data_IF_923863556315
#
_entry.id   IF_923863556315
#
_cell.length_a   1.000
_cell.length_b   1.000
_cell.length_c   1.000
_cell.angle_alpha   90.00
_cell.angle_beta   90.00
_cell.angle_gamma   90.00
#
_symmetry.space_group_name_H-M   'P 1'
#
loop_
_entity.id
_entity.type
_entity.pdbx_description
1 polymer ?
#
# COMPACT_ATOMS: atom_id res chain seq x y z
N UNK A 1 -22.71 -14.61 17.54
CA UNK A 1 -22.26 -16.23 16.79
C UNK A 1 -21.69 -16.73 17.93
N UNK A 2 -21.88 -18.03 18.24
CA UNK A 2 -20.71 -18.87 18.66
C UNK A 2 -20.43 -19.89 17.74
N UNK A 3 -19.56 -19.88 16.83
CA UNK A 3 -19.01 -21.23 15.98
C UNK A 3 -18.34 -21.92 17.25
N UNK A 4 -19.52 -23.32 17.19
CA UNK A 4 -18.92 -24.47 17.48
C UNK A 4 -18.22 -25.34 17.07
N UNK A 5 -16.58 -25.70 17.30
CA UNK A 5 -15.62 -26.35 16.63
C UNK A 5 -16.22 -27.81 16.80
N UNK A 6 -17.71 -28.20 15.96
CA UNK A 6 -17.42 -29.82 16.12
C UNK A 6 -17.24 -30.19 14.63
N UNK A 7 -15.67 -30.34 14.90
CA UNK A 7 -15.67 -31.28 13.00
C UNK A 7 -14.50 -31.41 12.73
N UNK A 8 -13.19 -31.63 13.56
CA UNK A 8 -12.12 -31.47 13.25
C UNK A 8 -10.96 -32.71 14.23
N UNK A 9 -11.64 -33.88 13.88
CA UNK A 9 -11.16 -34.92 14.36
C UNK A 9 -10.75 -36.20 13.65
N UNK A 10 -10.52 -36.13 12.23
CA UNK A 10 -9.85 -38.03 11.33
C UNK A 10 -9.30 -38.40 12.72
N UNK A 11 -9.47 -39.39 13.63
CA UNK A 11 -8.53 -40.13 13.99
C UNK A 11 -7.97 -41.49 13.31
N UNK A 12 -7.15 -40.91 12.17
CA UNK A 12 -6.16 -42.02 11.62
C UNK A 12 -4.76 -41.96 12.06
N UNK A 13 -4.13 -42.55 12.77
CA UNK A 13 -2.50 -42.77 13.02
C UNK A 13 -1.92 -41.44 13.00
N UNK A 14 -1.22 -41.13 14.10
CA UNK A 14 -0.07 -40.59 14.45
C UNK A 14 0.82 -39.33 13.71
N UNK A 15 -0.17 -38.17 13.28
CA UNK A 15 0.29 -37.23 11.90
C UNK A 15 -0.91 -36.46 12.14
N UNK A 16 -1.29 -35.35 12.67
CA UNK A 16 -1.91 -34.35 12.80
C UNK A 16 -1.77 -33.23 11.61
N UNK A 17 -2.04 -33.74 10.60
CA UNK A 17 -2.29 -33.01 9.21
C UNK A 17 -3.58 -31.98 9.65
N UNK A 18 -3.67 -30.82 9.54
CA UNK A 18 -4.10 -29.96 9.47
C UNK A 18 -5.03 -29.70 8.24
N UNK A 19 -5.96 -30.38 7.61
CA UNK A 19 -6.23 -30.33 5.97
C UNK A 19 -6.70 -28.87 5.70
N UNK A 20 -6.13 -28.13 5.24
CA UNK A 20 -7.14 -27.07 4.98
C UNK A 20 -8.06 -27.21 3.89
N UNK A 21 -9.11 -26.21 4.27
CA UNK A 21 -10.74 -26.91 3.64
C UNK A 21 -10.07 -26.74 1.86
N UNK A 22 -10.98 -27.35 0.87
CA UNK A 22 -10.88 -27.51 -0.28
C UNK A 22 -11.20 -26.31 -1.12
N UNK A 23 -11.53 -25.70 -0.32
CA UNK A 23 -12.18 -24.09 -1.04
C UNK A 23 -11.24 -23.14 -1.25
N UNK A 24 -9.77 -23.51 0.03
CA UNK A 24 -8.97 -22.25 0.41
C UNK A 24 -7.71 -23.19 -0.27
N UNK A 25 -7.15 -24.52 -1.29
CA UNK A 25 -6.46 -24.90 -1.60
C UNK A 25 -5.88 -24.06 -3.06
N UNK A 26 -6.97 -23.52 -4.25
CA UNK A 26 -6.84 -23.01 -4.66
C UNK A 26 -5.90 -21.68 -4.12
N UNK A 27 -6.35 -20.77 -3.76
CA UNK A 27 -5.58 -19.60 -2.81
C UNK A 27 -4.48 -19.99 -1.98
N UNK A 28 -4.52 -20.71 -1.18
CA UNK A 28 -3.22 -20.94 -0.86
C UNK A 28 -2.14 -21.14 -1.92
N UNK A 29 -2.05 -22.29 -2.95
CA UNK A 29 -1.14 -22.12 -3.93
C UNK A 29 -0.90 -21.29 -4.98
N UNK A 30 -1.62 -20.17 -4.62
CA UNK A 30 -1.13 -19.16 -5.39
C UNK A 30 -0.56 -18.21 -4.68
N UNK A 31 -0.77 -17.95 -3.34
CA UNK A 31 0.06 -17.34 -2.24
C UNK A 31 1.25 -17.76 -2.15
N UNK A 32 1.31 -19.48 -1.85
CA UNK A 32 2.87 -20.33 -2.53
C UNK A 32 3.83 -20.27 -3.46
N UNK A 33 3.18 -19.75 -4.81
CA UNK A 33 3.33 -19.29 -5.51
C UNK A 33 4.20 -17.68 -5.28
N UNK A 34 3.43 -16.66 -5.35
CA UNK A 34 4.08 -15.71 -5.55
C UNK A 34 5.12 -15.80 -4.31
N UNK A 35 5.49 -16.41 -3.36
CA UNK A 35 6.35 -16.81 -2.09
C UNK A 35 7.46 -17.32 -2.99
N UNK A 36 7.14 -18.30 -3.64
CA UNK A 36 8.38 -19.10 -4.83
C UNK A 36 9.11 -18.20 -5.39
N UNK A 37 8.46 -16.99 -5.67
CA UNK A 37 9.05 -16.20 -6.82
C UNK A 37 10.15 -15.22 -6.28
N UNK A 38 10.35 -15.17 -4.69
CA UNK A 38 11.26 -14.77 -4.36
C UNK A 38 12.79 -15.17 -4.01
N UNK A 39 12.37 -16.90 -3.92
CA UNK A 39 13.90 -17.47 -3.97
C UNK A 39 14.34 -17.45 -5.57
N UNK A 40 15.60 -17.25 -5.42
CA UNK A 40 16.68 -16.63 -6.70
C UNK A 40 17.24 -18.16 -7.55
N UNK A 41 17.39 -19.28 -6.75
CA UNK A 41 17.57 -20.28 -7.17
C UNK A 41 16.65 -21.44 -7.53
N UNK A 42 16.57 -21.86 -9.24
CA UNK A 42 15.48 -22.70 -9.58
C UNK A 42 15.12 -23.60 -9.20
N UNK A 43 16.49 -24.51 -8.45
CA UNK A 43 16.00 -25.69 -8.10
C UNK A 43 15.19 -25.54 -6.57
N UNK A 44 15.60 -25.05 -5.57
CA UNK A 44 15.60 -24.67 -4.03
C UNK A 44 13.82 -24.24 -4.60
N UNK A 45 13.71 -22.96 -5.88
CA UNK A 45 12.14 -22.38 -5.74
C UNK A 45 11.38 -23.90 -5.90
N UNK A 46 11.59 -24.71 -6.71
CA UNK A 46 10.92 -25.70 -7.51
C UNK A 46 10.59 -26.89 -6.22
N UNK A 47 12.08 -27.06 -5.30
CA UNK A 47 11.20 -27.54 -3.97
C UNK A 47 10.52 -27.35 -3.37
N UNK A 48 10.46 -25.98 -2.90
CA UNK A 48 10.01 -25.02 -2.20
C UNK A 48 8.49 -25.10 -2.47
N UNK A 49 7.76 -24.76 -3.82
CA UNK A 49 6.76 -25.29 -4.64
C UNK A 49 6.06 -26.15 -3.98
N UNK A 50 6.82 -27.73 -4.64
CA UNK A 50 6.54 -28.63 -4.73
C UNK A 50 5.87 -29.32 -2.99
N UNK A 51 6.85 -28.62 -2.26
CA UNK A 51 6.70 -29.62 -0.73
C UNK A 51 5.59 -28.58 0.07
N UNK A 52 5.70 -26.99 -0.24
CA UNK A 52 5.08 -26.28 0.20
C UNK A 52 3.60 -26.47 -0.37
N UNK A 53 3.13 -26.87 -1.67
CA UNK A 53 1.73 -27.45 -1.79
C UNK A 53 1.64 -28.70 -1.02
N UNK A 54 1.66 -29.42 -0.74
CA UNK A 54 1.50 -30.72 -0.39
C UNK A 54 2.17 -32.37 -0.90
N UNK A 55 3.14 -32.33 -2.16
CA UNK A 55 3.72 -33.23 -3.19
C UNK A 55 4.64 -33.77 -1.61
N UNK A 56 4.80 -34.82 -1.44
CA UNK A 56 5.59 -36.24 -1.05
C UNK A 56 7.07 -35.75 -1.60
N UNK A 57 8.04 -36.20 -0.47
CA UNK A 57 9.76 -35.59 -0.54
C UNK A 57 9.97 -37.02 -1.24
N UNK A 58 9.46 -37.87 -1.41
CA UNK A 58 10.03 -39.16 -2.11
C UNK A 58 9.90 -38.99 -3.49
N UNK A 59 8.31 -38.33 -4.06
CA UNK A 59 7.79 -37.86 -4.71
C UNK A 59 8.63 -36.84 -5.99
N UNK A 60 9.08 -35.44 -5.00
CA UNK A 60 10.09 -34.59 -5.12
C UNK A 60 11.09 -34.96 -5.21
N UNK A 61 11.71 -35.84 -4.24
CA UNK A 61 13.09 -36.67 -4.66
C UNK A 61 13.25 -37.29 -6.20
N UNK A 62 12.07 -38.17 -6.40
CA UNK A 62 12.61 -38.41 -7.77
C UNK A 62 12.49 -37.68 -9.15
N UNK A 63 11.68 -36.63 -8.83
CA UNK A 63 11.26 -35.73 -10.25
C UNK A 63 12.61 -35.04 -10.30
N UNK A 64 13.44 -34.12 -9.06
CA UNK A 64 14.43 -33.86 -8.59
C UNK A 64 15.89 -34.11 -8.92
N UNK A 65 15.94 -35.38 -8.69
CA UNK A 65 17.14 -36.21 -8.75
C UNK A 65 17.80 -35.77 -7.63
N UNK A 66 17.26 -35.05 -6.50
CA UNK A 66 18.14 -34.99 -5.10
C UNK A 66 17.06 -35.77 -4.02
N UNK A 67 18.23 -36.14 -3.31
CA UNK A 67 18.59 -36.80 -2.11
C UNK A 67 17.41 -36.41 -1.14
N UNK A 68 16.41 -37.54 -0.14
CA UNK A 68 15.72 -36.59 0.36
C UNK A 68 16.44 -35.70 1.86
N UNK A 69 17.70 -36.11 2.14
CA UNK A 69 18.28 -35.48 3.18
C UNK A 69 18.40 -33.52 2.69
N UNK A 70 18.73 -33.84 1.65
CA UNK A 70 19.59 -32.92 0.51
C UNK A 70 17.67 -31.42 0.58
N UNK A 71 16.95 -32.21 0.14
CA UNK A 71 15.58 -31.65 -0.24
C UNK A 71 15.43 -30.66 0.55
N UNK A 72 15.50 -31.65 2.14
CA UNK A 72 14.75 -30.39 3.48
C UNK A 72 15.63 -30.01 4.00
N UNK A 73 17.13 -29.96 2.84
CA UNK A 73 17.45 -28.85 3.57
C UNK A 73 18.03 -27.56 2.49
N UNK A 74 17.66 -27.52 1.68
CA UNK A 74 16.98 -26.65 0.43
C UNK A 74 15.94 -26.24 0.86
N UNK A 75 14.77 -26.70 1.10
CA UNK A 75 13.24 -26.46 1.10
C UNK A 75 13.47 -25.54 2.99
N UNK A 76 14.47 -26.27 4.11
CA UNK A 76 14.68 -25.16 4.88
C UNK A 76 15.19 -23.77 4.51
N UNK A 77 16.44 -23.68 3.62
CA UNK A 77 17.12 -22.80 3.02
C UNK A 77 16.24 -22.11 2.38
N UNK A 78 15.09 -22.35 1.88
CA UNK A 78 14.15 -21.95 0.53
C UNK A 78 13.10 -20.87 1.70
N UNK A 79 12.42 -21.27 2.56
CA UNK A 79 11.65 -21.26 3.75
C UNK A 79 12.09 -19.96 4.45
N UNK A 80 14.01 -20.08 4.86
CA UNK A 80 14.43 -18.82 4.94
C UNK A 80 14.65 -17.66 4.81
N UNK A 81 14.91 -17.73 2.77
CA UNK A 81 14.83 -16.92 2.00
C UNK A 81 13.39 -16.16 2.00
N UNK A 82 12.27 -16.56 1.99
CA UNK A 82 11.05 -16.25 1.40
C UNK A 82 10.27 -15.65 2.88
N UNK A 83 11.05 -16.53 4.38
CA UNK A 83 10.90 -15.60 5.52
C UNK A 83 11.45 -14.51 5.76
N UNK A 84 12.73 -13.67 4.90
CA UNK A 84 13.20 -12.79 5.08
C UNK A 84 12.82 -11.59 3.98
N UNK A 85 12.85 -11.94 2.72
CA UNK A 85 12.64 -11.52 1.29
C UNK A 85 10.99 -11.03 1.35
N UNK A 86 10.23 -12.03 1.50
CA UNK A 86 8.97 -12.06 1.48
C UNK A 86 8.12 -10.97 1.99
N UNK A 87 7.31 -9.82 1.66
CA UNK A 87 6.93 -9.01 1.85
C UNK A 87 5.38 -9.38 2.50
N UNK A 88 4.53 -9.24 3.25
CA UNK A 88 3.53 -9.07 3.47
C UNK A 88 2.54 -8.07 2.65
N UNK A 89 1.70 -8.65 2.06
CA UNK A 89 0.82 -7.33 1.52
C UNK A 89 0.65 -6.00 1.76
N UNK A 90 0.19 -6.20 3.41
CA UNK A 90 0.41 -4.71 3.79
C UNK A 90 1.59 -3.70 3.82
N UNK A 91 3.30 -4.73 3.46
CA UNK A 91 3.81 -4.06 3.16
C UNK A 91 3.84 -3.22 1.84
N UNK A 92 4.03 -4.17 0.48
CA UNK A 92 3.77 -4.14 -0.70
C UNK A 92 2.63 -2.47 -0.60
N UNK A 93 1.09 -2.45 -0.05
CA UNK A 93 0.15 -1.61 -0.32
C UNK A 93 1.11 -0.45 0.21
N UNK A 94 1.54 -0.39 1.22
CA UNK A 94 2.44 0.85 1.89
C UNK A 94 3.62 1.75 0.49
N UNK A 95 4.10 0.24 0.35
CA UNK A 95 5.07 1.18 -1.08
C UNK A 95 4.83 1.56 -2.00
N UNK A 96 3.43 1.02 -2.42
CA UNK A 96 2.93 1.55 -3.53
C UNK A 96 1.75 2.84 -3.16
N UNK A 97 1.47 3.19 -2.13
CA UNK A 97 1.27 3.93 -1.81
C UNK A 97 2.50 4.98 -2.33
N UNK A 98 3.77 4.62 -1.75
CA UNK A 98 4.76 5.92 -1.06
C UNK A 98 4.64 6.05 -2.64
N UNK A 99 4.96 5.07 -3.64
CA UNK A 99 5.40 5.38 -5.39
C UNK A 99 4.66 6.13 -5.92
N UNK A 100 3.12 5.80 -5.67
CA UNK A 100 1.71 6.93 -5.69
C UNK A 100 1.85 8.38 -5.69
N UNK A 101 2.11 8.31 -4.22
CA UNK A 101 2.72 10.01 -4.06
C UNK A 101 3.34 10.71 -4.59
N UNK A 102 4.34 9.85 -5.03
CA UNK A 102 5.90 10.12 -5.61
C UNK A 102 5.56 10.68 -6.84
N UNK A 103 5.17 10.05 -7.63
CA UNK A 103 4.49 10.13 -9.18
C UNK A 103 3.57 11.19 -9.68
N UNK A 104 2.62 11.71 -8.36
CA UNK A 104 2.06 12.38 -8.46
C UNK A 104 2.50 13.99 -8.20
N UNK A 105 3.74 13.78 -7.32
CA UNK A 105 4.46 14.91 -6.48
C UNK A 105 5.40 15.33 -8.62
N UNK A 106 5.43 14.09 -9.05
CA UNK A 106 6.47 14.81 -10.31
C UNK A 106 5.66 15.24 -11.28
N UNK A 107 4.29 14.42 -11.30
CA UNK A 107 2.92 14.75 -12.35
C UNK A 107 3.03 16.57 -12.08
N UNK A 108 3.50 17.25 -10.57
CA UNK A 108 2.55 18.08 -10.67
C UNK A 108 4.16 19.09 -11.41
N UNK A 109 4.85 19.11 -10.92
CA UNK A 109 6.17 19.58 -11.28
C UNK A 109 6.90 19.82 -12.89
N UNK A 110 5.72 18.74 -13.64
CA UNK A 110 6.18 18.69 -15.25
C UNK A 110 5.06 19.39 -16.04
N UNK A 111 3.56 19.74 -14.89
CA UNK A 111 2.67 20.54 -15.54
C UNK A 111 3.06 22.23 -15.62
N UNK A 112 3.64 22.65 -14.31
CA UNK A 112 4.58 23.76 -13.95
C UNK A 112 5.51 23.95 -15.22
N UNK A 113 6.37 22.89 -15.44
CA UNK A 113 7.10 23.56 -16.77
C UNK A 113 6.53 23.76 -17.90
N UNK A 114 5.33 23.39 -18.37
CA UNK A 114 4.66 23.29 -19.35
C UNK A 114 2.97 24.84 -19.88
N UNK A 115 3.11 25.02 -18.35
CA UNK A 115 2.06 26.24 -18.30
C UNK A 115 2.79 27.23 -18.87
N UNK A 116 4.39 27.98 -18.37
CA UNK A 116 5.09 28.78 -18.72
C UNK A 116 5.75 28.88 -20.04
N UNK A 117 4.61 29.09 -21.28
CA UNK A 117 5.14 28.78 -22.42
C UNK A 117 5.60 30.58 -22.90
N UNK A 118 6.08 31.78 -22.39
CA UNK A 118 7.04 32.43 -22.22
C UNK A 118 8.58 32.54 -21.62
N UNK A 119 8.42 32.42 -20.78
CA UNK A 119 9.52 32.78 -20.60
C UNK A 119 10.95 31.52 -19.89
N UNK A 120 11.84 32.06 -20.05
CA UNK A 120 13.32 31.04 -20.57
C UNK A 120 13.78 30.66 -19.28
N UNK A 121 13.47 29.83 -18.27
CA UNK A 121 13.94 29.29 -17.39
C UNK A 121 15.30 27.98 -17.89
N UNK A 122 16.00 28.46 -18.37
CA UNK A 122 16.94 27.52 -18.55
C UNK A 122 17.52 26.44 -17.35
N UNK A 123 17.30 25.52 -18.31
CA UNK A 123 16.66 23.92 -17.23
C UNK A 123 17.72 24.02 -15.90
N UNK A 124 15.88 24.22 -15.05
CA UNK A 124 16.17 23.87 -14.08
C UNK A 124 16.33 22.41 -13.98
N UNK A 125 17.55 21.96 -13.44
CA UNK A 125 17.43 20.69 -13.25
C UNK A 125 17.20 20.63 -12.13
N UNK A 126 15.70 20.09 -11.53
CA UNK A 126 14.71 19.94 -10.66
C UNK A 126 15.85 18.78 -9.97
N UNK A 127 16.74 19.35 -8.79
CA UNK A 127 17.35 18.08 -7.76
C UNK A 127 16.62 17.81 -7.12
N UNK A 128 15.44 17.14 -7.55
CA UNK A 128 14.10 16.39 -6.55
C UNK A 128 15.18 15.58 -5.65
N UNK A 129 15.87 15.94 -4.78
CA UNK A 129 16.08 15.18 -3.65
C UNK A 129 14.50 13.90 -2.97
N UNK A 130 14.71 13.10 -3.32
CA UNK A 130 13.90 11.56 -3.14
C UNK A 130 13.91 12.12 -1.87
N UNK A 131 13.18 12.75 -1.29
CA UNK A 131 12.73 12.88 0.52
C UNK A 131 11.85 11.76 0.79
N UNK A 132 12.33 10.72 1.20
CA UNK A 132 12.07 9.68 1.50
C UNK A 132 10.32 10.07 2.95
N UNK A 133 9.33 10.10 1.91
CA UNK A 133 7.81 10.68 2.69
C UNK A 133 7.89 9.27 3.82
N UNK A 134 7.51 9.90 5.38
CA UNK A 134 7.40 8.61 6.23
C UNK A 134 6.02 8.13 6.06
N UNK A 135 6.44 6.93 6.31
CA UNK A 135 5.07 6.21 6.71
C UNK A 135 3.36 6.94 6.98
N UNK A 136 4.29 7.22 8.38
CA UNK A 136 2.70 8.23 9.15
C UNK A 136 2.33 9.14 8.31
N UNK A 137 3.33 9.88 7.50
CA UNK A 137 2.78 10.71 6.93
C UNK A 137 1.74 10.13 5.22
N UNK A 138 2.28 9.11 4.86
CA UNK A 138 1.38 8.46 3.61
C UNK A 138 0.47 8.07 4.32
N UNK A 139 0.35 7.19 5.58
CA UNK A 139 -1.38 6.93 5.90
C UNK A 139 -1.92 8.04 5.73
N UNK A 140 -1.49 8.95 6.02
CA UNK A 140 -2.49 10.77 6.46
C UNK A 140 -3.13 10.82 5.07
N UNK A 141 -2.15 10.96 4.16
CA UNK A 141 -2.03 11.58 2.92
C UNK A 141 -3.34 10.78 2.05
N UNK A 142 -3.17 9.48 2.26
CA UNK A 142 -3.99 8.35 1.32
C UNK A 142 -5.56 8.51 2.32
N UNK A 143 -5.52 8.55 2.83
CA UNK A 143 -6.97 9.01 4.17
C UNK A 143 -7.94 9.56 3.13
N UNK A 144 -8.80 8.84 2.66
CA UNK A 144 -10.27 9.68 1.96
C UNK A 144 -10.99 10.45 2.96
N UNK A 145 -11.35 11.74 2.30
CA UNK A 145 -11.79 12.75 2.92
C UNK A 145 -13.31 12.09 3.62
N UNK A 146 -13.72 10.78 3.33
CA UNK A 146 -14.86 10.65 4.00
C UNK A 146 -14.64 9.86 5.24
N UNK A 147 -13.15 9.91 5.51
CA UNK A 147 -12.77 9.25 7.06
C UNK A 147 -12.78 10.62 8.32
N UNK A 148 -12.69 11.50 7.80
CA UNK A 148 -11.91 12.92 7.99
C UNK A 148 -13.47 13.88 8.73
N UNK A 149 -14.48 12.88 9.27
CA UNK A 149 -15.86 13.52 9.61
C UNK A 149 -16.54 14.72 8.76
N UNK A 150 -15.87 14.83 7.61
CA UNK A 150 -16.48 15.86 6.79
C UNK A 150 -17.97 16.08 6.64
N UNK A 151 -18.58 16.96 6.49
CA UNK A 151 -20.32 16.80 5.92
C UNK A 151 -20.40 16.56 4.76
N UNK A 152 -21.34 15.26 4.33
CA UNK A 152 -21.43 14.56 3.10
C UNK A 152 -21.72 15.64 2.13
N UNK A 153 -22.49 17.05 1.98
CA UNK A 153 -22.49 17.55 1.28
C UNK A 153 -21.06 18.77 0.74
N UNK A 154 -20.62 19.01 1.41
CA UNK A 154 -19.02 19.50 1.60
C UNK A 154 -18.27 18.04 0.65
N UNK A 155 -18.37 16.98 0.85
CA UNK A 155 -17.57 15.68 0.25
C UNK A 155 -17.95 15.77 -1.53
N UNK A 156 -19.17 16.22 -1.41
CA UNK A 156 -20.20 16.11 -2.82
C UNK A 156 -19.19 16.94 -3.90
N UNK A 157 -19.15 18.63 -2.74
CA UNK A 157 -18.53 19.48 -3.68
C UNK A 157 -17.20 19.24 -4.13
N UNK A 158 -16.83 18.55 -3.01
CA UNK A 158 -15.27 18.45 -3.29
C UNK A 158 -14.25 17.54 -4.49
N UNK A 159 -15.11 16.54 -4.64
CA UNK A 159 -15.49 15.74 -5.49
C UNK A 159 -15.50 15.88 -6.79
N UNK A 160 -16.66 16.84 -7.08
CA UNK A 160 -16.81 17.90 -8.55
C UNK A 160 -15.29 18.17 -8.56
N UNK A 161 -15.33 18.59 -7.99
CA UNK A 161 -13.48 19.16 -8.10
C UNK A 161 -12.22 18.18 -7.66
N UNK A 162 -12.80 16.72 -8.17
CA UNK A 162 -11.51 15.62 -8.45
C UNK A 162 -11.04 15.58 -6.75
N UNK A 163 -10.96 16.19 -5.70
CA UNK A 163 -10.65 16.31 -4.69
C UNK A 163 -11.44 15.09 -3.61
N UNK A 164 -10.55 13.94 -3.48
CA UNK A 164 -11.08 12.68 -2.85
C UNK A 164 -10.26 12.32 -1.77
N UNK A 165 -8.96 12.63 -1.71
CA UNK A 165 -8.47 12.04 -0.35
C UNK A 165 -7.73 13.31 0.02
N UNK A 166 -6.87 13.26 1.49
CA UNK A 166 -6.40 14.36 1.78
C UNK A 166 -5.62 15.27 1.65
N UNK A 167 -4.43 14.16 0.41
CA UNK A 167 -3.22 14.72 -0.13
C UNK A 167 -3.99 15.94 -1.50
N UNK A 168 -5.03 15.92 -1.94
CA UNK A 168 -5.55 16.04 -2.85
C UNK A 168 -6.43 17.62 -2.38
N UNK A 169 -6.79 17.68 -1.33
CA UNK A 169 -7.62 18.83 -0.25
C UNK A 169 -5.58 19.34 0.17
N UNK A 170 -4.98 19.11 1.05
CA UNK A 170 -3.83 19.81 0.65
C UNK A 170 -2.94 20.58 -0.47
N UNK A 171 -2.90 19.52 -1.53
CA UNK A 171 -2.50 20.29 -2.51
C UNK A 171 -3.05 21.54 -3.18
N UNK A 172 -4.55 21.16 -3.12
CA UNK A 172 -5.80 22.59 -3.47
C UNK A 172 -5.35 24.17 -2.28
N UNK A 173 -5.20 23.34 -1.57
CA UNK A 173 -5.31 24.52 -0.41
C UNK A 173 -3.19 24.71 -0.28
N UNK A 174 -2.69 24.14 -0.77
CA UNK A 174 -1.10 24.67 -0.89
C UNK A 174 -1.10 25.60 -2.22
N UNK A 175 -1.54 25.49 -3.35
CA UNK A 175 -2.09 26.11 -4.06
C UNK A 175 -2.56 27.43 -4.54
N UNK A 176 -4.30 27.40 -3.89
CA UNK A 176 -4.91 28.07 -3.70
C UNK A 176 -5.06 28.93 -2.71
N UNK A 177 -4.52 28.96 -1.55
CA UNK A 177 -4.85 29.03 0.07
C UNK A 177 -6.05 28.60 0.75
N UNK A 178 -6.37 28.61 1.85
CA UNK A 178 -7.53 27.88 2.11
C UNK A 178 -9.00 28.33 2.32
N UNK A 179 -8.65 29.61 2.53
CA UNK A 179 -9.94 30.69 1.85
C UNK A 179 -10.56 30.50 0.47
N UNK A 180 -9.36 30.03 -0.26
CA UNK A 180 -10.47 29.36 -1.59
C UNK A 180 -11.24 28.21 -1.66
N UNK A 181 -11.20 27.52 -0.68
CA UNK A 181 -12.20 26.58 -0.44
C UNK A 181 -13.85 27.04 -0.37
N UNK A 182 -14.02 28.31 -0.10
CA UNK A 182 -15.32 29.06 -0.05
C UNK A 182 -15.39 29.66 -1.54
N UNK A 183 -14.31 29.26 -2.40
CA UNK A 183 -15.44 29.80 -3.87
C UNK A 183 -15.15 28.50 -5.09
N UNK A 184 -15.27 26.98 -3.83
CA UNK A 184 -16.12 25.98 -4.54
C UNK A 184 -17.70 26.09 -4.53
N UNK A 185 -18.64 26.31 -5.30
CA UNK A 185 -19.68 26.03 -5.32
C UNK A 185 -20.41 25.04 -4.71
N UNK A 186 -21.06 25.30 -3.55
CA UNK A 186 -21.46 24.32 -2.70
C UNK A 186 -20.50 24.32 -1.46
N UNK A 187 -19.99 24.65 -0.80
CA UNK A 187 -19.16 24.86 0.14
C UNK A 187 -19.55 26.71 0.65
N UNK A 188 -19.90 26.59 2.10
CA UNK A 188 -20.00 27.85 3.17
C UNK A 188 -19.34 28.25 3.96
N UNK A 189 -18.70 29.45 4.33
CA UNK A 189 -17.81 29.70 5.14
C UNK A 189 -17.71 28.72 6.54
N UNK A 190 -19.35 28.18 6.87
CA UNK A 190 -19.34 27.80 8.32
C UNK A 190 -18.17 26.17 8.05
N UNK A 191 -19.07 25.99 6.67
CA UNK A 191 -18.18 24.58 6.53
C UNK A 191 -16.62 24.62 6.56
N UNK A 192 -16.30 25.45 5.68
CA UNK A 192 -14.70 25.60 5.76
C UNK A 192 -14.28 25.64 7.12
N UNK A 193 -14.99 26.53 8.08
CA UNK A 193 -14.29 26.48 9.21
C UNK A 193 -14.53 25.39 10.27
N UNK A 194 -15.29 24.36 10.20
CA UNK A 194 -15.69 23.37 10.77
C UNK A 194 -14.45 22.54 9.57
N UNK A 195 -14.48 22.35 8.14
CA UNK A 195 -13.33 21.63 8.54
C UNK A 195 -12.07 22.18 9.04
N UNK A 196 -11.54 23.39 8.83
CA UNK A 196 -10.20 23.74 9.76
C UNK A 196 -9.95 23.20 11.00
N UNK A 197 -11.17 22.96 11.82
CA UNK A 197 -11.57 22.60 12.97
C UNK A 197 -11.20 21.23 13.28
N UNK A 198 -11.85 20.62 12.71
CA UNK A 198 -11.41 19.31 12.02
C UNK A 198 -10.26 18.89 11.84
N UNK A 199 -9.41 19.41 10.99
CA UNK A 199 -8.05 18.94 10.30
C UNK A 199 -7.31 19.55 11.71
N UNK A 200 -7.33 20.47 12.22
CA UNK A 200 -6.68 20.62 13.48
C UNK A 200 -6.77 20.29 15.15
N UNK A 201 -8.14 19.69 15.19
CA UNK A 201 -8.09 18.20 15.85
C UNK A 201 -7.10 17.12 15.76
N UNK A 202 -7.05 16.89 14.69
CA UNK A 202 -6.79 15.59 13.75
C UNK A 202 -5.22 15.95 13.81
N UNK A 203 -4.44 16.85 14.46
CA UNK A 203 -3.16 17.81 14.45
C UNK A 203 -2.48 17.88 12.57
N UNK A 204 -3.21 17.69 12.00
CA UNK A 204 -2.95 17.70 10.49
C UNK A 204 -2.56 19.13 9.95
N UNK A 205 -3.27 20.58 10.54
CA UNK A 205 -2.75 21.86 10.65
C UNK A 205 -2.81 22.04 11.96
N UNK A 206 -1.38 22.99 11.71
CA UNK A 206 -0.70 23.84 12.66
C UNK A 206 -1.82 25.23 12.60
N UNK A 207 -1.43 25.94 11.16
CA UNK A 207 -2.62 26.83 10.96
C UNK A 207 -2.73 27.05 9.75
N UNK A 208 -3.72 27.48 9.05
CA UNK A 208 -4.52 27.91 7.74
C UNK A 208 -2.98 27.98 7.03
N UNK A 209 -1.86 28.23 7.09
CA UNK A 209 -0.93 28.13 6.10
C UNK A 209 0.25 27.50 6.39
N UNK A 210 0.28 26.62 7.63
CA UNK A 210 1.10 26.09 8.08
C UNK A 210 0.69 24.02 8.50
N UNK A 211 1.17 23.71 7.47
CA UNK A 211 1.43 21.91 7.69
C UNK A 211 2.44 21.75 7.23
N UNK A 212 2.76 20.33 8.47
CA UNK A 212 3.88 19.73 7.92
C UNK A 212 4.07 19.15 6.98
N UNK A 213 2.63 18.34 5.89
CA UNK A 213 3.04 17.96 4.98
C UNK A 213 2.89 18.83 3.71
N UNK A 214 2.92 19.84 3.96
CA UNK A 214 3.55 20.55 2.82
C UNK A 214 4.58 20.44 2.37
N UNK A 215 5.72 19.91 3.93
CA UNK A 215 6.64 19.71 2.52
C UNK A 215 7.28 18.56 2.28
N UNK A 216 6.29 17.56 1.97
CA UNK A 216 6.20 16.68 1.01
C UNK A 216 5.25 16.56 0.14
N UNK A 217 4.43 17.53 0.23
CA UNK A 217 4.11 17.73 -1.17
C UNK A 217 4.06 18.97 -2.46
N UNK A 218 4.75 18.31 -3.57
CA UNK A 218 4.47 19.36 -4.71
C UNK A 218 3.45 19.93 -5.30
N UNK A 219 3.57 21.17 -5.55
CA UNK A 219 2.23 21.99 -6.07
C UNK A 219 3.12 22.81 -6.93
#
# INVERSE_FOLDING_TARGET
MKYLNTGLVCEQSGLSCVELPKICIPVYREVVKEMAEVIKDSQMRDVFYSLSTGIDVQTVSKKTGVAPRNLAYMYKKASRQVHLEWKPYSEWKQELDRVYIRCRNYAALLTHSQECGGQNFKNVVIVVREQDIPSECVDLLITPLGNLDINFRVLRALRKYNIYQLEDLLRFIKYNGFDALCRIPGIGMKSVEQLYKNLKERKILEDKETCMLFRYLFV
#
